data_IF_251906029125
#
_entry.id   IF_251906029125
#
_cell.length_a   1.000
_cell.length_b   1.000
_cell.length_c   1.000
_cell.angle_alpha   90.00
_cell.angle_beta   90.00
_cell.angle_gamma   90.00
#
_symmetry.space_group_name_H-M   'P 1'
#
loop_
_entity.id
_entity.type
_entity.pdbx_description
1 polymer ?
#
# COMPACT_ATOMS: atom_id res chain seq x y z
N UNK A 1 10.36 8.06 2.56
CA UNK A 1 8.78 7.01 3.00
C UNK A 1 8.58 7.25 4.16
N UNK A 2 7.36 6.64 4.11
CA UNK A 2 6.46 6.98 5.35
C UNK A 2 5.96 5.17 6.13
N UNK A 3 6.00 4.21 5.32
CA UNK A 3 5.29 3.06 5.33
C UNK A 3 4.28 2.84 6.47
N UNK A 4 5.27 2.57 7.32
CA UNK A 4 5.16 2.49 8.99
C UNK A 4 4.46 3.42 9.47
N UNK A 5 4.32 4.69 9.21
CA UNK A 5 3.72 5.79 10.31
C UNK A 5 2.44 6.16 9.19
N UNK A 6 2.05 5.44 7.90
CA UNK A 6 1.03 5.52 7.14
C UNK A 6 -0.08 4.41 7.61
N UNK A 7 0.83 3.18 7.76
CA UNK A 7 -0.44 1.83 8.31
C UNK A 7 -0.98 2.07 9.80
N UNK A 8 -0.18 3.25 10.57
CA UNK A 8 -0.69 3.71 11.94
C UNK A 8 -2.00 4.50 11.66
N UNK A 9 -2.12 5.31 10.65
CA UNK A 9 -3.61 6.08 10.65
C UNK A 9 -5.06 4.95 10.73
N UNK A 10 -4.76 4.23 10.28
CA UNK A 10 -5.92 3.10 10.07
C UNK A 10 -5.40 2.15 10.86
N UNK A 11 -5.87 1.12 11.80
CA UNK A 11 -5.57 0.61 12.36
C UNK A 11 -6.70 -0.18 13.04
N UNK A 12 -7.05 -1.46 12.43
CA UNK A 12 -8.15 -2.11 13.02
C UNK A 12 -7.97 -2.40 14.37
N UNK A 13 -9.04 -2.26 15.38
CA UNK A 13 -8.64 -2.82 16.97
C UNK A 13 -8.33 -4.11 17.12
N UNK A 14 -8.38 -5.04 16.62
CA UNK A 14 -7.88 -6.33 16.65
C UNK A 14 -6.27 -6.57 16.33
N UNK A 15 -5.98 -5.85 15.52
CA UNK A 15 -4.38 -5.70 15.70
C UNK A 15 -3.59 -4.76 16.52
N UNK A 16 -4.09 -3.90 17.23
CA UNK A 16 -4.16 -2.68 18.16
C UNK A 16 -2.33 -2.63 18.43
N UNK A 17 -2.04 -4.10 19.44
CA UNK A 17 -1.00 -4.39 20.10
C UNK A 17 0.34 -5.08 19.04
N UNK A 18 -0.33 -5.38 17.95
CA UNK A 18 0.79 -6.43 16.87
C UNK A 18 1.26 -4.45 16.10
N UNK A 19 0.71 -3.30 16.00
CA UNK A 19 1.32 -2.49 15.17
C UNK A 19 2.21 -1.12 16.66
N UNK A 20 2.02 -1.58 17.56
CA UNK A 20 3.07 -0.73 18.82
C UNK A 20 4.05 -0.87 18.02
N UNK A 21 4.87 -1.94 18.07
CA UNK A 21 5.98 -2.03 17.76
C UNK A 21 6.80 -0.84 16.56
N UNK A 22 5.64 -0.41 15.48
CA UNK A 22 6.06 0.67 14.39
C UNK A 22 5.47 1.82 15.45
N UNK A 23 5.68 2.31 16.40
CA UNK A 23 5.21 3.93 16.89
C UNK A 23 6.58 3.75 18.17
N UNK A 24 6.51 5.49 18.32
CA UNK A 24 7.53 5.65 19.41
C UNK A 24 7.05 5.05 20.54
N UNK A 25 8.18 4.96 21.25
CA UNK A 25 7.90 4.37 22.59
C UNK A 25 6.78 5.05 23.52
N UNK A 26 6.44 6.29 23.55
CA UNK A 26 5.90 7.38 24.51
C UNK A 26 4.25 7.13 24.22
N UNK A 27 3.81 6.33 22.63
CA UNK A 27 2.63 6.57 22.24
C UNK A 27 1.75 4.91 21.89
N UNK A 28 3.05 3.87 22.86
CA UNK A 28 2.55 2.72 22.75
C UNK A 28 1.76 2.38 23.85
N UNK A 29 0.28 1.45 23.50
CA UNK A 29 -0.77 0.68 24.31
C UNK A 29 -1.73 2.00 24.49
N UNK A 30 -1.54 2.94 23.25
CA UNK A 30 -2.14 4.20 23.54
C UNK A 30 -3.06 3.95 21.66
N UNK A 31 -4.10 3.28 21.34
CA UNK A 31 -4.24 3.65 20.05
C UNK A 31 -4.20 4.61 19.21
N UNK A 32 -5.41 5.89 20.40
CA UNK A 32 -5.34 7.13 20.32
C UNK A 32 -4.49 8.16 20.07
N UNK A 33 -3.41 7.75 21.01
CA UNK A 33 -2.22 8.70 20.83
C UNK A 33 -0.57 8.44 19.78
N UNK A 34 -1.51 6.82 19.53
CA UNK A 34 -0.16 6.53 18.19
C UNK A 34 -0.91 6.88 16.85
N UNK A 35 -1.67 6.81 16.64
CA UNK A 35 -2.68 7.36 15.29
C UNK A 35 -2.15 9.24 15.15
N UNK A 36 -2.21 9.97 16.20
CA UNK A 36 -2.35 11.25 16.77
C UNK A 36 -0.74 11.42 16.03
N UNK A 37 0.42 10.44 16.79
CA UNK A 37 1.79 10.66 16.48
C UNK A 37 1.91 10.37 15.15
N UNK A 38 1.32 9.20 14.62
CA UNK A 38 1.51 8.83 12.78
C UNK A 38 1.37 10.07 11.72
N UNK A 39 0.02 10.85 12.35
CA UNK A 39 -0.72 12.25 11.49
C UNK A 39 0.83 13.15 11.82
N UNK A 40 0.69 13.46 12.91
CA UNK A 40 2.05 14.50 12.93
C UNK A 40 3.24 13.79 12.29
N UNK A 41 4.11 12.79 12.27
CA UNK A 41 5.16 12.06 11.69
C UNK A 41 4.66 12.56 9.59
N UNK A 42 3.60 12.31 9.21
CA UNK A 42 3.12 12.57 8.13
C UNK A 42 2.82 14.08 7.58
N UNK A 43 2.91 15.05 8.65
CA UNK A 43 2.46 15.92 7.96
C UNK A 43 4.33 16.87 7.92
N UNK A 44 5.02 16.46 9.05
CA UNK A 44 6.57 16.45 8.83
C UNK A 44 6.84 15.96 8.11
N UNK A 45 6.63 15.17 7.63
CA UNK A 45 6.66 14.18 5.75
C UNK A 45 6.85 15.06 4.97
N UNK A 46 5.54 15.80 4.86
CA UNK A 46 5.38 16.44 3.80
C UNK A 46 5.84 17.67 3.33
N UNK A 47 6.41 18.10 4.93
CA UNK A 47 7.61 19.20 4.82
C UNK A 47 9.00 19.02 4.59
N UNK A 48 9.21 18.16 4.99
CA UNK A 48 10.75 17.51 4.57
C UNK A 48 11.08 17.53 3.36
N UNK A 49 9.56 16.22 2.52
CA UNK A 49 9.45 16.40 1.09
C UNK A 49 9.91 17.57 0.28
N UNK A 50 9.16 18.75 0.44
CA UNK A 50 8.94 19.73 0.02
C UNK A 50 10.64 20.25 -0.03
N UNK A 51 11.17 20.52 1.28
CA UNK A 51 12.27 21.13 1.45
C UNK A 51 13.71 20.29 1.10
N UNK A 52 13.18 19.43 0.63
CA UNK A 52 14.25 18.02 -0.22
C UNK A 52 13.83 18.29 -1.96
N UNK A 53 12.82 18.92 -2.29
CA UNK A 53 12.54 19.21 -3.34
C UNK A 53 12.15 17.68 -4.57
N UNK A 54 11.55 16.92 -3.39
CA UNK A 54 10.61 15.50 -4.09
C UNK A 54 9.03 15.86 -4.21
N UNK A 55 8.65 15.06 -5.63
CA UNK A 55 7.80 14.76 -6.58
C UNK A 55 6.74 14.25 -5.77
N UNK A 56 7.44 13.25 -4.94
CA UNK A 56 6.35 11.97 -4.73
C UNK A 56 6.91 11.13 -3.32
N UNK A 57 6.08 11.12 -2.79
CA UNK A 57 6.27 10.44 -0.97
C UNK A 57 5.40 8.78 -0.82
N UNK A 58 6.00 7.96 -0.46
CA UNK A 58 5.95 6.71 -0.50
C UNK A 58 5.14 6.54 0.71
N UNK A 59 3.76 5.87 1.10
CA UNK A 59 3.31 5.31 2.07
C UNK A 59 2.66 4.16 2.29
N UNK A 60 2.05 3.56 3.14
CA UNK A 60 1.01 2.64 3.49
C UNK A 60 -0.49 3.45 3.47
N UNK A 61 -1.72 3.22 3.56
CA UNK A 61 -2.87 3.38 4.04
C UNK A 61 -3.17 3.29 5.29
N UNK A 62 -3.22 2.06 5.86
CA UNK A 62 -3.47 1.73 7.09
C UNK A 62 -4.77 0.85 6.71
N UNK A 63 -5.86 -0.35 7.58
CA UNK A 63 -6.35 -1.13 7.07
C UNK A 63 -7.79 -0.91 8.20
N UNK A 64 -8.32 -0.76 7.65
CA UNK A 64 -10.19 -1.00 9.02
C UNK A 64 -10.73 -2.45 8.54
N UNK A 65 -10.64 -2.09 6.70
CA UNK A 65 -11.53 -3.26 6.19
C UNK A 65 -10.96 -4.32 5.87
N UNK A 66 -9.31 -4.32 6.11
CA UNK A 66 -8.71 -5.87 5.70
C UNK A 66 -9.15 -7.07 5.92
N UNK A 67 -8.94 -7.41 7.36
CA UNK A 67 -9.65 -8.28 8.25
C UNK A 67 -11.24 -8.84 7.79
N UNK A 68 -11.78 -7.85 6.96
CA UNK A 68 -12.89 -8.73 6.34
C UNK A 68 -13.12 -8.65 4.62
N UNK A 69 -12.12 -8.83 4.00
CA UNK A 69 -11.35 -9.15 2.68
C UNK A 69 -12.30 -10.16 2.40
N UNK A 70 -12.88 -11.63 2.91
CA UNK A 70 -13.08 -12.29 2.07
C UNK A 70 -14.43 -12.30 2.64
N UNK A 71 -15.48 -12.69 1.53
CA UNK A 71 -16.77 -11.99 1.64
C UNK A 71 -18.02 -13.45 2.20
N UNK A 72 -17.34 -14.23 3.44
CA UNK A 72 -17.82 -15.04 3.85
C UNK A 72 -17.11 -15.20 5.06
N UNK A 73 -18.35 -15.60 6.67
CA UNK A 73 -19.12 -15.31 6.13
C UNK A 73 -19.80 -13.84 5.91
N UNK A 74 -20.89 -13.53 5.48
CA UNK A 74 -21.84 -12.05 5.42
C UNK A 74 -21.23 -11.54 5.77
N UNK A 75 -20.28 -10.27 5.70
CA UNK A 75 -20.36 -8.99 6.14
C UNK A 75 -21.83 -8.08 6.56
N UNK A 76 -21.71 -7.35 7.42
CA UNK A 76 -22.54 -6.69 8.12
C UNK A 76 -22.72 -5.57 6.95
N UNK A 77 -23.94 -4.94 6.51
CA UNK A 77 -24.37 -4.10 5.12
C UNK A 77 -23.38 -3.06 5.62
N UNK A 78 -22.79 -2.24 4.84
CA UNK A 78 -22.31 -0.55 4.94
C UNK A 78 -20.78 -0.86 5.81
N UNK A 79 -20.69 -1.69 6.32
CA UNK A 79 -19.15 -2.07 7.28
C UNK A 79 -17.96 -1.32 6.34
N UNK A 80 -17.68 -2.12 5.04
CA UNK A 80 -16.44 -1.69 3.93
C UNK A 80 -16.85 -0.38 3.71
N UNK A 81 -18.33 0.50 3.24
CA UNK A 81 -18.17 1.46 3.15
C UNK A 81 -17.81 2.28 4.11
N UNK A 82 -18.55 2.02 5.88
CA UNK A 82 -17.94 3.03 6.46
C UNK A 82 -16.74 2.78 6.70
N UNK A 83 -15.64 1.63 6.82
CA UNK A 83 -14.44 1.86 6.88
C UNK A 83 -13.65 2.43 5.91
N UNK A 84 -14.20 2.36 4.46
CA UNK A 84 -13.18 3.59 3.33
C UNK A 84 -13.96 5.49 3.66
N UNK A 85 -14.96 5.82 4.68
CA UNK A 85 -15.53 6.48 4.78
C UNK A 85 -14.64 7.19 5.99
N UNK A 86 -14.31 6.33 6.84
CA UNK A 86 -13.14 7.07 8.06
C UNK A 86 -11.89 7.30 7.48
N UNK A 87 -11.47 6.11 6.87
CA UNK A 87 -9.78 5.95 5.85
C UNK A 87 -9.58 7.26 5.22
N UNK A 88 -10.23 7.72 4.38
CA UNK A 88 -10.70 9.46 3.69
C UNK A 88 -10.61 10.37 4.73
N UNK A 89 -11.54 10.06 5.71
CA UNK A 89 -12.08 11.75 6.19
C UNK A 89 -9.98 11.37 7.27
N UNK A 90 -9.44 10.20 7.50
CA UNK A 90 -8.13 10.67 8.19
C UNK A 90 -7.27 10.75 7.17
N UNK A 91 -7.50 10.62 6.08
CA UNK A 91 -6.18 10.61 5.09
C UNK A 91 -6.56 12.23 4.30
N UNK A 92 -7.65 12.35 4.28
CA UNK A 92 -7.82 14.29 3.59
C UNK A 92 -7.09 15.39 4.21
N UNK A 93 -7.04 15.73 5.44
CA UNK A 93 -5.91 16.72 5.77
C UNK A 93 -4.43 16.24 5.83
N UNK A 94 -4.27 15.09 5.80
CA UNK A 94 -2.47 14.64 5.23
C UNK A 94 -2.39 15.05 3.86
N UNK A 95 -3.45 14.67 3.03
CA UNK A 95 -3.37 15.14 1.44
C UNK A 95 -3.41 16.12 0.97
N UNK A 96 -3.58 17.44 1.97
CA UNK A 96 -4.21 19.15 1.73
C UNK A 96 -2.84 18.88 2.51
N UNK A 97 -2.25 18.34 3.36
CA UNK A 97 -0.38 18.64 3.62
C UNK A 97 0.34 18.77 2.60
N UNK A 98 -0.21 17.60 1.80
CA UNK A 98 0.86 17.33 0.98
C UNK A 98 0.95 17.98 -0.24
N UNK A 99 -0.38 18.57 -0.81
CA UNK A 99 -0.75 19.54 -1.27
C UNK A 99 -0.03 21.02 -1.30
N UNK A 100 -0.20 21.06 -0.25
CA UNK A 100 0.41 22.79 0.25
C UNK A 100 2.07 22.84 -0.16
N UNK A 101 2.26 21.24 0.23
CA UNK A 101 4.05 21.10 -0.22
C UNK A 101 4.54 20.84 -2.08
N UNK A 102 3.09 20.43 -2.28
CA UNK A 102 3.27 20.32 -3.55
C UNK A 102 4.03 18.92 -4.13
N UNK A 103 3.86 18.14 -3.36
CA UNK A 103 4.32 16.50 -3.14
C UNK A 103 3.23 15.42 -3.29
N UNK A 104 3.54 14.44 -4.19
CA UNK A 104 1.74 13.53 -4.55
C UNK A 104 2.30 12.60 -2.95
N UNK A 105 1.01 11.80 -2.94
CA UNK A 105 1.17 10.85 -1.66
C UNK A 105 0.88 9.49 -2.62
N UNK A 106 1.93 8.69 -2.30
CA UNK A 106 1.91 7.14 -3.64
C UNK A 106 1.61 6.37 -2.40
N UNK A 107 0.29 5.41 -2.29
CA UNK A 107 -0.15 4.79 -1.57
C UNK A 107 0.63 3.14 -2.31
N UNK A 108 1.00 2.26 -1.66
CA UNK A 108 1.58 1.17 -2.06
C UNK A 108 0.26 0.57 -1.71
N UNK A 109 0.47 -0.08 -3.30
CA UNK A 109 -0.74 -1.14 -3.05
C UNK A 109 -0.62 -2.61 -2.80
N UNK A 110 -1.08 -2.80 -1.61
CA UNK A 110 -0.48 -4.00 -0.56
C UNK A 110 -1.38 -4.65 -0.13
N UNK A 111 -1.26 -6.35 0.23
CA UNK A 111 -2.13 -7.28 0.55
C UNK A 111 -1.63 -6.71 2.57
N UNK A 112 -2.90 -6.81 3.02
CA UNK A 112 -2.86 -6.52 4.57
C UNK A 112 -3.29 -4.63 5.10
N UNK A 113 -3.07 -4.15 3.74
CA UNK A 113 -3.65 -3.04 3.98
C UNK A 113 -5.26 -2.25 3.07
N UNK A 114 -5.94 -1.33 3.24
CA UNK A 114 -7.36 -1.34 2.74
C UNK A 114 -7.21 -1.23 1.10
N UNK A 115 -6.01 -0.61 1.11
CA UNK A 115 -5.62 -0.56 -0.68
C UNK A 115 -4.91 -1.62 -0.91
N UNK A 116 -5.52 -2.99 -1.70
CA UNK A 116 -4.53 -4.04 -2.09
C UNK A 116 -4.85 -4.23 -3.35
N UNK A 117 -5.73 -3.68 -4.01
CA UNK A 117 -5.93 -3.57 -5.48
C UNK A 117 -6.34 -2.20 -6.32
N UNK A 118 -7.09 -2.15 -7.34
CA UNK A 118 -7.17 -1.04 -7.93
C UNK A 118 -8.79 -0.81 -7.77
N UNK A 119 -9.43 -1.45 -7.43
CA UNK A 119 -10.90 -0.83 -6.83
C UNK A 119 -11.08 -0.63 -5.72
N UNK A 120 -10.10 -0.86 -4.92
CA UNK A 120 -9.99 -0.26 -3.58
C UNK A 120 -8.95 0.93 -3.65
N UNK A 121 -8.25 1.28 -4.13
CA UNK A 121 -7.80 2.88 -4.28
C UNK A 121 -8.47 3.32 -5.48
N UNK A 122 -9.64 3.23 -5.79
CA UNK A 122 -10.86 3.89 -6.62
C UNK A 122 -11.70 4.22 -5.37
N UNK A 123 -11.90 3.18 -4.44
CA UNK A 123 -12.87 3.42 -3.46
C UNK A 123 -12.32 4.66 -2.62
N UNK A 124 -11.29 4.54 -2.35
CA UNK A 124 -10.68 5.64 -1.72
C UNK A 124 -10.54 7.18 -2.30
N UNK A 125 -10.00 6.97 -3.47
CA UNK A 125 -9.86 8.35 -4.67
C UNK A 125 -11.43 8.69 -4.49
N UNK A 126 -12.56 8.28 -4.97
CA UNK A 126 -13.80 8.74 -4.80
C UNK A 126 -13.77 9.65 -3.37
N UNK A 127 -13.58 9.17 -2.64
CA UNK A 127 -14.12 9.45 -1.08
C UNK A 127 -13.22 10.83 -0.80
N UNK A 128 -11.97 10.77 -1.46
CA UNK A 128 -11.37 12.04 -1.16
C UNK A 128 -11.64 13.10 -2.02
N UNK A 129 -12.76 13.38 -2.61
CA UNK A 129 -12.98 13.89 -3.82
C UNK A 129 -11.97 13.75 -5.03
N UNK A 130 -11.51 12.77 -5.18
CA UNK A 130 -10.56 12.70 -6.52
C UNK A 130 -8.97 13.72 -6.34
N UNK A 131 -8.80 13.86 -4.70
CA UNK A 131 -7.61 14.43 -4.33
C UNK A 131 -6.80 14.87 -5.43
N UNK A 132 -5.91 15.55 -5.77
CA UNK A 132 -5.06 15.63 -7.11
C UNK A 132 -3.42 14.50 -6.50
N UNK A 133 -3.74 14.96 -5.18
CA UNK A 133 -2.31 14.24 -4.63
C UNK A 133 -2.47 12.72 -4.41
N UNK A 134 -3.56 11.99 -4.07
CA UNK A 134 -3.71 11.12 -3.92
C UNK A 134 -3.51 9.67 -5.04
N UNK A 135 -2.30 9.34 -5.23
CA UNK A 135 -1.34 8.86 -5.89
C UNK A 135 -0.94 6.80 -6.14
N UNK A 136 -0.06 5.84 -6.78
CA UNK A 136 -0.31 4.87 -6.70
C UNK A 136 0.99 5.10 -6.44
N UNK A 137 1.99 4.04 -5.74
CA UNK A 137 3.00 3.11 -5.67
C UNK A 137 2.63 2.07 -5.66
N UNK A 138 3.62 1.06 -7.00
CA UNK A 138 3.23 -0.07 -7.99
C UNK A 138 3.81 -0.81 -8.04
N UNK A 139 3.84 -1.91 -7.06
CA UNK A 139 4.71 -3.34 -6.80
C UNK A 139 4.19 -4.31 -7.28
N UNK A 140 4.64 -5.10 -8.33
CA UNK A 140 4.29 -5.94 -8.85
C UNK A 140 4.44 -7.10 -8.18
N UNK A 141 5.48 -6.92 -6.95
CA UNK A 141 5.47 -8.63 -6.37
C UNK A 141 4.15 -8.46 -5.42
N UNK A 142 3.33 -7.54 -4.91
CA UNK A 142 2.07 -7.75 -4.25
C UNK A 142 1.29 -8.21 -5.20
N UNK A 143 1.43 -8.23 -6.71
CA UNK A 143 -0.09 -8.01 -7.59
C UNK A 143 0.19 -9.64 -7.67
N UNK A 144 1.31 -10.31 -8.03
CA UNK A 144 1.83 -11.46 -8.38
C UNK A 144 1.46 -12.24 -7.17
N UNK A 145 1.62 -12.08 -5.73
CA UNK A 145 1.34 -12.87 -4.76
C UNK A 145 -0.36 -12.79 -4.93
N UNK A 146 -1.24 -11.84 -4.85
CA UNK A 146 -3.03 -11.97 -5.20
C UNK A 146 -3.16 -12.65 -6.78
N UNK A 147 -2.23 -13.11 -7.64
CA UNK A 147 -2.98 -13.52 -9.12
C UNK A 147 -3.35 -12.25 -9.52
N UNK A 148 -3.16 -10.87 -9.52
CA UNK A 148 -3.70 -10.02 -10.59
C UNK A 148 -2.81 -9.89 -11.60
N UNK A 149 -3.50 -8.96 -12.57
CA UNK A 149 -2.83 -8.98 -13.53
C UNK A 149 -2.14 -7.63 -13.60
N UNK A 150 -1.10 -7.86 -13.31
CA UNK A 150 0.07 -6.47 -12.74
C UNK A 150 0.35 -5.75 -14.38
N UNK A 151 0.50 -6.08 -15.61
CA UNK A 151 0.70 -5.22 -16.48
C UNK A 151 -0.26 -4.47 -16.91
N UNK A 152 -1.62 -5.16 -17.15
CA UNK A 152 -3.24 -4.40 -17.08
C UNK A 152 -2.82 -3.72 -16.25
N UNK A 153 -2.87 -3.89 -14.88
CA UNK A 153 -2.90 -2.90 -14.15
C UNK A 153 -2.49 -1.19 -14.33
N UNK A 154 -0.90 -1.37 -14.86
CA UNK A 154 -0.30 -0.53 -15.75
C UNK A 154 -1.29 0.50 -16.72
N UNK A 155 -1.96 -0.50 -17.89
CA UNK A 155 -2.87 -0.18 -18.88
C UNK A 155 -3.30 1.11 -18.24
N UNK A 156 -4.24 0.31 -17.32
CA UNK A 156 -5.27 1.49 -16.50
C UNK A 156 -5.24 2.39 -15.37
N UNK A 157 -3.98 2.61 -15.17
CA UNK A 157 -3.53 3.25 -13.76
C UNK A 157 -2.56 3.99 -13.82
N UNK A 158 -1.69 3.62 -15.49
CA UNK A 158 -0.36 4.64 -15.44
C UNK A 158 -0.36 6.16 -15.44
N UNK A 159 -1.12 6.96 -15.27
CA UNK A 159 -1.31 8.49 -14.95
C UNK A 159 -1.83 8.56 -13.20
N UNK A 160 -1.28 7.36 -12.97
CA UNK A 160 -1.70 7.40 -11.33
C UNK A 160 -0.12 6.89 -10.66
N UNK A 161 0.16 6.17 -11.44
CA UNK A 161 1.31 5.56 -10.71
C UNK A 161 2.54 6.50 -10.91
N UNK A 162 3.41 7.00 -9.81
CA UNK A 162 4.36 7.88 -9.55
C UNK A 162 5.70 7.16 -8.93
N UNK A 163 5.52 6.26 -8.47
CA UNK A 163 6.63 5.59 -7.99
C UNK A 163 6.26 4.09 -8.42
N UNK A 164 7.62 3.31 -8.71
CA UNK A 164 7.54 1.78 -8.76
C UNK A 164 8.83 1.12 -8.12
N UNK A 165 8.07 -0.23 -7.15
CA UNK A 165 9.19 -1.22 -6.68
C UNK A 165 9.43 -2.15 -7.18
N UNK A 166 10.82 -1.85 -7.67
CA UNK A 166 11.69 -3.03 -8.54
C UNK A 166 11.66 -4.15 -7.38
N UNK A 167 10.69 -5.48 -7.44
CA UNK A 167 10.80 -6.16 -6.62
C UNK A 167 10.06 -7.55 -6.85
N UNK A 168 10.89 -9.32 -6.93
CA UNK A 168 10.22 -10.16 -7.26
C UNK A 168 9.21 -10.86 -6.40
N UNK A 169 8.40 -11.95 -6.98
CA UNK A 169 7.86 -12.83 -6.36
C UNK A 169 7.61 -13.98 -7.42
N UNK A 170 7.28 -14.95 -6.60
CA UNK A 170 6.86 -16.33 -7.50
C UNK A 170 5.08 -16.68 -6.50
N UNK A 171 4.67 -17.44 -7.54
CA UNK A 171 2.85 -17.95 -6.91
C UNK A 171 3.11 -19.09 -7.92
N UNK A 172 3.43 -20.21 -7.03
CA UNK A 172 3.35 -21.53 -7.36
C UNK A 172 2.06 -22.45 -6.47
N UNK A 173 0.75 -22.26 -7.11
CA UNK A 173 -0.04 -22.79 -6.28
C UNK A 173 0.25 -24.63 -6.57
N UNK A 174 -0.43 -25.17 -5.23
CA UNK A 174 -0.48 -26.53 -5.18
C UNK A 174 -1.76 -27.05 -5.26
N UNK A 175 -2.19 -28.36 -5.00
CA UNK A 175 -3.15 -29.20 -4.67
C UNK A 175 -3.51 -28.84 -3.24
N UNK A 176 -2.62 -28.21 -1.95
CA UNK A 176 -2.45 -27.88 -0.63
C UNK A 176 -2.39 -26.68 -0.49
N UNK A 177 -2.38 -25.86 -1.58
CA UNK A 177 -2.11 -24.45 -1.17
C UNK A 177 -2.02 -23.39 -2.26
N UNK A 178 -3.23 -22.54 -1.87
CA UNK A 178 -3.49 -21.23 -3.02
C UNK A 178 -3.15 -19.53 -2.52
N UNK A 179 -3.51 -18.98 -3.11
CA UNK A 179 -3.66 -17.30 -2.57
C UNK A 179 -4.10 -17.48 -0.98
N UNK A 180 -4.84 -18.04 -0.39
CA UNK A 180 -5.21 -17.56 1.09
C UNK A 180 -4.05 -18.51 1.94
N UNK A 181 -3.06 -18.14 1.53
CA UNK A 181 -1.66 -19.14 2.32
C UNK A 181 -1.42 -18.63 3.62
N UNK A 182 -2.78 -17.55 4.24
CA UNK A 182 -2.00 -16.83 5.27
C UNK A 182 -1.49 -17.37 6.49
N UNK A 183 -1.95 -18.55 6.92
CA UNK A 183 -1.45 -19.11 8.72
C UNK A 183 -0.50 -19.95 8.02
N UNK A 184 0.41 -20.20 7.24
CA UNK A 184 1.95 -20.62 6.29
C UNK A 184 2.97 -20.15 7.03
N UNK A 185 3.74 -20.71 7.20
CA UNK A 185 5.37 -19.29 7.38
C UNK A 185 5.59 -18.99 5.38
N UNK A 186 6.15 -18.15 5.51
CA UNK A 186 6.48 -17.50 4.46
C UNK A 186 7.04 -18.33 3.42
N UNK A 187 8.24 -19.18 3.92
CA UNK A 187 8.86 -20.39 3.05
C UNK A 187 8.38 -21.66 2.50
N UNK A 188 7.15 -21.45 2.96
CA UNK A 188 5.89 -22.62 2.79
C UNK A 188 4.66 -22.25 1.84
N UNK A 189 4.34 -21.09 1.89
CA UNK A 189 3.18 -20.60 1.05
C UNK A 189 3.38 -20.76 -0.52
N UNK A 190 2.26 -20.70 -1.22
CA UNK A 190 2.30 -20.81 -2.86
C UNK A 190 3.22 -19.41 -3.25
N UNK A 191 2.83 -18.19 -2.47
CA UNK A 191 2.92 -17.03 -2.99
C UNK A 191 4.16 -16.56 -2.20
N UNK A 192 5.61 -16.04 -2.59
CA UNK A 192 6.46 -15.76 -1.94
C UNK A 192 7.56 -14.84 -2.78
N UNK A 193 8.05 -13.73 -2.06
CA UNK A 193 9.11 -13.00 -2.39
C UNK A 193 10.34 -13.99 -2.80
N UNK A 194 11.27 -13.05 -4.15
CA UNK A 194 12.26 -13.32 -4.53
C UNK A 194 13.42 -12.71 -4.89
N UNK A 195 14.10 -13.06 -4.82
CA UNK A 195 15.89 -12.26 -5.17
C UNK A 195 14.98 -11.98 -6.66
N UNK A 196 15.71 -10.65 -6.95
CA UNK A 196 15.39 -10.00 -8.65
C UNK A 196 15.97 -11.10 -9.86
N UNK A 197 15.19 -11.77 -10.36
CA UNK A 197 15.53 -12.63 -11.34
C UNK A 197 15.36 -13.85 -11.48
N UNK A 198 14.81 -14.43 -10.26
CA UNK A 198 14.50 -15.88 -9.64
C UNK A 198 12.75 -15.70 -9.18
N UNK A 199 11.93 -14.60 -9.47
CA UNK A 199 10.62 -14.89 -9.45
C UNK A 199 9.59 -15.12 -10.79
N UNK A 200 9.10 -14.57 -10.75
CA UNK A 200 7.73 -14.76 -12.10
C UNK A 200 7.50 -13.07 -12.29
N UNK A 201 8.21 -12.28 -11.41
CA UNK A 201 7.63 -11.33 -12.67
C UNK A 201 8.29 -10.85 -14.05
N UNK A 202 7.53 -10.44 -15.06
CA UNK A 202 7.65 -10.28 -16.32
C UNK A 202 8.58 -8.27 -15.91
N UNK A 203 9.91 -8.32 -15.68
CA UNK A 203 10.01 -6.71 -15.47
C UNK A 203 10.24 -5.94 -16.99
N UNK A 204 10.70 -6.94 -17.86
CA UNK A 204 10.67 -6.61 -19.40
C UNK A 204 9.79 -5.86 -20.12
N UNK A 205 8.39 -6.29 -19.73
CA UNK A 205 7.19 -6.27 -20.10
C UNK A 205 6.97 -4.60 -19.06
N UNK A 206 6.89 -4.85 -17.87
CA UNK A 206 6.72 -3.53 -17.13
C UNK A 206 7.54 -2.19 -17.50
N UNK A 207 8.87 -2.58 -18.11
CA UNK A 207 9.69 -1.25 -18.59
C UNK A 207 9.21 -1.13 -19.82
N UNK A 208 8.87 -1.80 -20.43
CA UNK A 208 8.45 -1.79 -21.99
C UNK A 208 6.75 -0.89 -21.96
N UNK A 209 6.29 -1.19 -20.93
CA UNK A 209 4.94 -0.27 -20.58
C UNK A 209 5.08 1.04 -19.74
N UNK A 210 5.90 1.34 -18.95
CA UNK A 210 6.49 2.15 -18.53
C UNK A 210 6.83 3.31 -19.33
N UNK A 211 7.70 2.73 -20.64
CA UNK A 211 8.66 3.33 -21.72
C UNK A 211 7.32 3.75 -22.47
N UNK A 212 6.20 3.02 -22.72
CA UNK A 212 4.76 3.26 -23.70
C UNK A 212 4.09 4.70 -23.09
N UNK A 213 3.89 4.51 -21.55
CA UNK A 213 3.22 5.51 -21.21
C UNK A 213 4.40 7.17 -20.57
N UNK A 214 5.75 7.17 -21.23
CA UNK A 214 6.46 8.10 -20.69
C UNK A 214 6.42 8.29 -19.47
N UNK A 215 6.65 7.01 -18.27
CA UNK A 215 6.72 7.05 -16.86
C UNK A 215 7.50 8.11 -16.43
N UNK A 216 6.96 9.11 -15.44
CA UNK A 216 7.98 9.93 -14.79
C UNK A 216 8.69 9.93 -13.72
N UNK A 217 8.36 9.14 -12.50
CA UNK A 217 8.39 8.69 -12.09
C UNK A 217 9.99 8.22 -11.25
N UNK A 218 9.91 7.15 -10.44
CA UNK A 218 11.53 6.60 -9.71
C UNK A 218 11.14 5.51 -9.49
N UNK A 219 12.20 4.54 -10.21
CA UNK A 219 12.00 3.15 -9.72
C UNK A 219 12.99 2.54 -8.99
N UNK A 220 12.58 2.01 -7.60
CA UNK A 220 13.11 2.08 -6.39
C UNK A 220 13.24 0.49 -6.41
N UNK A 221 14.90 -0.11 -6.60
CA UNK A 221 14.73 -0.97 -5.58
C UNK A 221 14.83 -1.75 -3.89
N UNK A 222 13.67 -2.49 -4.44
CA UNK A 222 13.19 -3.27 -2.67
C UNK A 222 13.46 -4.36 -2.46
N UNK A 223 14.72 -4.74 -1.58
CA UNK A 223 14.75 -6.24 -1.55
C UNK A 223 14.25 -6.94 0.13
N UNK A 224 13.48 -7.76 -0.20
CA UNK A 224 13.14 -8.53 0.54
C UNK A 224 14.05 -9.33 1.48
N UNK A 225 15.04 -9.34 2.38
CA UNK A 225 15.91 -10.09 3.02
C UNK A 225 15.45 -10.96 4.29
N UNK A 226 13.90 -10.99 4.25
CA UNK A 226 13.82 -11.53 5.72
C UNK A 226 13.33 -12.92 4.84
N UNK A 227 13.13 -13.43 3.44
CA UNK A 227 12.92 -14.58 2.80
C UNK A 227 13.99 -15.26 2.22
N UNK A 228 15.16 -14.88 2.39
CA UNK A 228 16.22 -15.83 1.59
C UNK A 228 16.64 -16.80 2.51
#
# INVERSE_FOLDING_TARGET
STHLQGQLVAVHPAYDDAFDGFAAPEVRGNPQARQEWAVNQLFMAAQASQHLGLIAHATFSGALAWPYMYPWPQRPAGLVETAFDELAKRWTPILNAFEDAGVDVCYEIHPGEDLHDGVTFEMLLERTGNHPRCRMLYDPSHYVLQALDYLEHIDIYHDMIKIFHVKDAEFNPTGRQGVYGGYQSWVNRAGRFRSLGDGQVDFQGIFSKMAQYDFPGWAVLELSLIHI
#
